data_IF_458212577802
#
_entry.id   IF_458212577802
#
_cell.length_a   1.000
_cell.length_b   1.000
_cell.length_c   1.000
_cell.angle_alpha   90.00
_cell.angle_beta   90.00
_cell.angle_gamma   90.00
#
_symmetry.space_group_name_H-M   'P 1'
#
loop_
_entity.id
_entity.type
_entity.pdbx_description
1 polymer ?
#
# COMPACT_ATOMS: atom_id res chain seq x y z
N UNK A 1 -12.17 7.59 38.10
CA UNK A 1 -11.22 8.33 37.77
C UNK A 1 -11.70 8.54 36.15
N UNK A 2 -12.86 8.89 35.37
CA UNK A 2 -13.07 8.57 33.93
C UNK A 2 -12.14 9.45 32.94
N UNK A 3 -11.60 8.98 32.15
CA UNK A 3 -10.42 9.34 30.93
C UNK A 3 -11.73 10.09 30.09
N UNK A 4 -11.93 10.79 29.95
CA UNK A 4 -12.69 11.58 28.88
C UNK A 4 -12.23 11.51 27.33
N UNK A 5 -12.58 9.79 26.56
CA UNK A 5 -12.13 10.09 25.43
C UNK A 5 -12.99 10.69 24.55
N UNK A 6 -11.85 11.35 23.66
CA UNK A 6 -12.28 12.13 22.36
C UNK A 6 -13.45 11.93 21.33
N UNK A 7 -14.03 11.81 20.97
CA UNK A 7 -15.39 11.80 19.79
C UNK A 7 -14.67 11.24 18.64
N UNK A 8 -14.60 9.73 18.31
CA UNK A 8 -13.81 9.20 16.85
C UNK A 8 -14.63 9.44 16.02
N UNK A 9 -15.02 10.66 15.95
CA UNK A 9 -15.88 11.23 14.32
C UNK A 9 -14.25 11.52 13.23
N UNK A 10 -13.76 10.65 12.46
CA UNK A 10 -12.88 10.72 11.54
C UNK A 10 -11.91 9.28 10.89
N UNK A 11 -11.97 8.67 9.77
CA UNK A 11 -11.79 7.73 9.28
C UNK A 11 -10.41 6.82 9.72
N UNK A 12 -10.10 7.03 11.10
CA UNK A 12 -9.42 6.21 11.65
C UNK A 12 -10.03 5.28 12.79
N UNK A 13 -10.93 4.64 12.40
CA UNK A 13 -11.53 3.30 12.20
C UNK A 13 -11.87 1.86 11.20
N UNK A 14 -11.42 2.46 10.06
CA UNK A 14 -11.71 1.87 8.88
C UNK A 14 -10.48 0.76 8.68
N UNK A 15 -9.24 1.08 8.70
CA UNK A 15 -8.30 0.09 9.10
C UNK A 15 -7.91 -0.50 10.18
N UNK A 16 -7.69 -1.90 10.52
CA UNK A 16 -7.39 -2.87 11.88
C UNK A 16 -5.75 -2.29 11.86
N UNK A 17 -5.48 -1.78 13.05
CA UNK A 17 -4.32 -1.18 13.63
C UNK A 17 -3.33 -2.07 12.51
N UNK A 18 -2.46 -1.85 12.44
CA UNK A 18 -1.13 -2.14 11.67
C UNK A 18 -0.91 -3.56 11.09
N UNK A 19 -1.59 -4.06 9.92
CA UNK A 19 -1.07 -4.85 9.10
C UNK A 19 -0.06 -4.60 8.30
N UNK A 20 0.99 -5.54 8.27
CA UNK A 20 2.27 -4.90 7.43
C UNK A 20 2.42 -6.70 7.22
N UNK A 21 3.04 -6.37 5.81
CA UNK A 21 3.73 -7.85 5.05
C UNK A 21 4.75 -7.92 4.20
N UNK A 22 5.18 -8.64 3.01
CA UNK A 22 5.84 -8.72 2.02
C UNK A 22 4.88 -9.06 0.96
N UNK A 23 5.23 -8.59 -0.10
CA UNK A 23 4.37 -9.01 -1.55
C UNK A 23 4.93 -10.38 -1.52
N UNK A 24 3.75 -11.24 -1.90
CA UNK A 24 4.08 -12.64 -2.53
C UNK A 24 3.80 -12.78 -4.52
N UNK A 25 4.49 -13.62 -4.96
CA UNK A 25 4.32 -13.80 -6.13
C UNK A 25 2.98 -15.06 -6.11
N UNK A 26 2.07 -14.45 -7.12
CA UNK A 26 1.05 -15.77 -7.74
C UNK A 26 1.92 -17.03 -8.61
N UNK A 27 2.80 -16.58 -9.05
CA UNK A 27 3.11 -17.58 -10.14
C UNK A 27 4.65 -17.77 -10.28
N UNK A 28 5.01 -17.74 -9.01
CA UNK A 28 6.56 -17.87 -8.86
C UNK A 28 7.36 -17.12 -9.87
N UNK A 29 6.73 -16.03 -10.45
CA UNK A 29 7.20 -14.30 -10.94
C UNK A 29 8.23 -13.74 -10.11
N UNK A 30 9.51 -13.55 -10.20
CA UNK A 30 9.83 -12.51 -9.54
C UNK A 30 9.11 -11.19 -9.74
N UNK A 31 8.90 -10.70 -11.23
CA UNK A 31 8.66 -10.21 -11.91
C UNK A 31 7.44 -9.04 -11.96
N UNK A 32 6.20 -10.10 -10.99
CA UNK A 32 4.92 -9.34 -10.36
C UNK A 32 4.79 -10.07 -9.13
N UNK A 33 3.94 -9.27 -8.01
CA UNK A 33 3.62 -9.36 -6.62
C UNK A 33 2.43 -9.12 -5.96
N UNK A 34 1.83 -9.65 -5.39
CA UNK A 34 0.78 -8.72 -5.32
C UNK A 34 0.33 -9.07 -3.41
N UNK A 35 -0.43 -8.28 -2.92
CA UNK A 35 -1.43 -8.51 -1.76
C UNK A 35 -2.74 -7.97 -1.81
N UNK A 36 -3.50 -9.03 -1.09
CA UNK A 36 -5.28 -8.62 -1.02
C UNK A 36 -5.12 -8.77 0.59
N UNK A 37 -5.53 -7.64 0.92
CA UNK A 37 -5.75 -7.43 2.70
C UNK A 37 -6.88 -6.89 3.11
N UNK A 38 -7.76 -7.81 3.61
CA UNK A 38 -8.91 -7.79 4.17
C UNK A 38 -8.84 -6.54 5.26
N UNK A 39 -9.82 -5.22 5.24
CA UNK A 39 -9.50 -4.64 6.51
C UNK A 39 -11.08 -4.30 7.32
N UNK A 40 -10.71 -3.57 8.25
CA UNK A 40 -12.15 -3.60 8.84
C UNK A 40 -13.13 -2.92 8.29
N UNK A 41 -13.19 -2.17 7.73
CA UNK A 41 -14.16 -1.72 6.93
C UNK A 41 -13.96 -1.59 5.00
N UNK A 42 -13.38 -2.84 4.95
CA UNK A 42 -12.64 -2.77 3.29
C UNK A 42 -12.32 -4.09 2.84
N UNK A 43 -11.64 -3.88 1.39
CA UNK A 43 -10.34 -4.50 0.75
C UNK A 43 -9.26 -3.72 0.53
N UNK A 44 -7.67 -4.25 0.95
CA UNK A 44 -6.86 -3.50 -0.09
C UNK A 44 -6.01 -4.71 -1.00
N UNK A 45 -5.97 -3.69 -2.17
CA UNK A 45 -5.49 -4.90 -3.36
C UNK A 45 -4.26 -4.01 -3.66
N UNK A 46 -2.99 -4.53 -3.72
CA UNK A 46 -1.77 -3.84 -3.96
C UNK A 46 -1.44 -4.55 -4.98
N UNK A 47 -1.13 -4.12 -6.43
CA UNK A 47 -0.28 -5.15 -7.35
C UNK A 47 1.17 -4.59 -7.69
N UNK A 48 2.24 -4.89 -7.85
CA UNK A 48 2.98 -4.55 -7.75
C UNK A 48 3.67 -5.25 -8.99
N UNK A 49 4.67 -4.59 -9.88
CA UNK A 49 5.70 -5.10 -11.31
C UNK A 49 6.83 -4.51 -11.25
N UNK A 50 7.94 -5.31 -11.56
CA UNK A 50 8.70 -4.29 -11.86
C UNK A 50 9.01 -3.19 -12.03
N UNK A 51 7.98 -1.75 -12.72
CA UNK A 51 8.19 -0.67 -13.15
C UNK A 51 6.39 -0.39 -12.98
N UNK A 52 5.35 -0.81 -12.17
CA UNK A 52 4.49 -0.05 -11.92
C UNK A 52 3.78 -0.63 -10.58
N UNK A 53 2.96 -0.04 -10.42
CA UNK A 53 2.14 0.11 -8.96
C UNK A 53 0.67 0.05 -9.21
N UNK A 54 -0.06 -0.40 -9.04
CA UNK A 54 -2.16 -0.52 -9.38
C UNK A 54 -2.06 -0.85 -7.24
N UNK A 55 -2.88 0.24 -6.96
CA UNK A 55 -3.46 0.03 -5.33
C UNK A 55 -4.87 0.16 -5.74
N UNK A 56 -5.69 -0.44 -5.36
CA UNK A 56 -7.18 -0.32 -4.84
C UNK A 56 -7.23 -0.15 -3.98
N UNK A 57 -7.92 0.46 -2.99
CA UNK A 57 -8.39 0.10 -1.94
C UNK A 57 -10.47 1.04 -1.99
N UNK A 58 -10.86 -0.18 -1.04
CA UNK A 58 -12.59 -0.24 -1.69
C UNK A 58 -13.11 -0.70 -0.20
N UNK A 59 -13.73 0.53 0.11
CA UNK A 59 -14.42 0.62 1.68
C UNK A 59 -16.05 0.18 1.83
N UNK A 60 -16.79 -0.20 2.76
CA UNK A 60 -17.86 -0.66 2.80
C UNK A 60 -18.40 0.21 3.41
N UNK A 61 -18.16 1.16 4.10
CA UNK A 61 -19.18 2.30 4.91
C UNK A 61 -17.98 3.34 5.45
N UNK A 62 -18.10 4.74 4.60
CA UNK A 62 -18.73 4.64 3.28
C UNK A 62 -18.03 3.80 2.16
N UNK A 63 -19.28 3.70 1.73
CA UNK A 63 -18.79 2.85 0.12
C UNK A 63 -18.08 3.56 -0.69
N UNK A 64 -16.86 3.48 -1.21
CA UNK A 64 -16.20 4.42 -1.72
C UNK A 64 -14.80 3.44 -2.30
N UNK A 65 -14.19 3.67 -3.65
CA UNK A 65 -13.11 3.17 -3.95
C UNK A 65 -12.02 4.24 -4.44
N UNK A 66 -10.82 3.90 -3.84
CA UNK A 66 -9.71 4.85 -3.74
C UNK A 66 -8.76 3.65 -4.86
N UNK A 67 -8.27 4.49 -5.97
CA UNK A 67 -7.34 3.98 -6.74
C UNK A 67 -6.40 5.09 -6.64
N UNK A 68 -4.96 4.10 -7.14
CA UNK A 68 -3.94 4.77 -7.33
C UNK A 68 -2.90 3.70 -8.25
N UNK A 69 -2.44 4.64 -8.79
CA UNK A 69 -1.45 4.28 -9.80
C UNK A 69 0.10 4.72 -10.24
N UNK A 70 1.12 4.13 -10.20
CA UNK A 70 1.94 4.87 -11.14
C UNK A 70 2.49 3.92 -12.23
N UNK A 71 2.45 4.74 -12.87
CA UNK A 71 2.28 4.40 -14.68
C UNK A 71 3.95 3.60 -14.84
N UNK A 72 4.78 4.60 -14.49
CA UNK A 72 6.06 3.99 -14.63
C UNK A 72 7.25 4.22 -13.25
N UNK A 73 8.29 3.64 -12.58
CA UNK A 73 9.09 3.80 -11.54
C UNK A 73 10.36 4.23 -12.46
N UNK A 74 11.21 5.02 -11.64
CA UNK A 74 12.31 5.78 -12.03
C UNK A 74 13.23 4.48 -12.43
N UNK A 75 12.96 3.37 -12.38
CA UNK A 75 14.36 2.35 -12.21
C UNK A 75 13.07 0.77 -11.77
N UNK A 76 13.73 0.21 -12.30
CA UNK A 76 13.34 -1.82 -11.85
C UNK A 76 13.00 -1.53 -10.41
N UNK A 77 12.27 -2.52 -9.74
CA UNK A 77 11.98 -3.15 -8.43
C UNK A 77 11.90 -4.71 -8.60
N UNK A 78 12.14 -5.31 -7.05
CA UNK A 78 12.36 -6.90 -7.45
C UNK A 78 10.87 -6.58 -6.30
N UNK A 79 9.61 -7.20 -6.67
CA UNK A 79 8.47 -6.54 -6.12
C UNK A 79 8.20 -7.76 -5.20
N UNK A 80 9.10 -9.17 -5.02
CA UNK A 80 8.97 -9.94 -3.78
C UNK A 80 9.93 -9.91 -3.16
N UNK A 81 10.42 -8.94 -3.08
CA UNK A 81 11.38 -8.10 -1.87
C UNK A 81 10.58 -6.71 -1.20
N UNK A 82 9.80 -6.27 -1.81
CA UNK A 82 9.30 -5.09 -1.08
C UNK A 82 8.05 -5.53 0.03
N UNK A 83 7.74 -4.18 0.90
CA UNK A 83 6.88 -4.25 1.90
C UNK A 83 5.60 -3.48 2.11
N UNK A 84 4.71 -3.85 2.50
CA UNK A 84 3.73 -2.80 3.10
C UNK A 84 3.07 -2.75 4.00
N UNK A 85 2.98 -1.10 4.66
CA UNK A 85 2.31 -1.45 5.83
C UNK A 85 1.70 -0.26 5.90
N UNK A 86 0.18 -0.52 6.55
CA UNK A 86 -0.93 0.26 6.63
C UNK A 86 -0.95 0.53 8.11
N UNK A 87 -0.83 1.98 8.03
CA UNK A 87 -0.57 2.92 9.64
C UNK A 87 -1.22 3.96 9.34
N UNK A 88 -2.26 4.71 10.38
CA UNK A 88 -2.67 5.83 10.54
C UNK A 88 -3.59 6.41 9.34
N UNK A 89 -4.11 5.31 8.57
CA UNK A 89 -5.12 5.40 7.68
C UNK A 89 -3.92 5.92 6.17
N UNK A 90 -2.88 5.16 6.03
CA UNK A 90 -1.97 5.55 5.20
C UNK A 90 -1.53 4.32 4.55
N UNK A 91 -1.04 3.84 3.65
CA UNK A 91 -0.49 2.71 3.21
C UNK A 91 0.50 3.06 2.56
N UNK A 92 1.92 3.02 3.35
CA UNK A 92 2.86 3.00 3.09
C UNK A 92 3.70 1.67 2.67
N UNK A 93 4.21 1.76 1.31
CA UNK A 93 5.43 1.03 0.64
C UNK A 93 6.51 1.19 0.55
N UNK A 94 7.49 0.32 0.81
CA UNK A 94 8.94 0.35 1.00
C UNK A 94 9.00 -0.57 -0.32
N UNK A 95 9.40 0.11 -1.54
CA UNK A 95 9.91 -0.46 -2.07
C UNK A 95 11.59 -0.95 -2.30
N UNK A 96 11.84 -2.40 -2.82
CA UNK A 96 13.43 -2.63 -2.92
C UNK A 96 13.48 -2.62 -4.70
N UNK A 97 14.59 -1.45 -4.73
CA UNK A 97 15.32 -2.08 -5.74
C UNK A 97 16.18 -3.13 -6.68
N UNK A 98 15.60 -3.44 -7.70
CA UNK A 98 16.58 -4.39 -8.39
C UNK A 98 17.62 -4.22 -8.51
N UNK A 99 18.22 -5.47 -8.70
CA UNK A 99 19.96 -5.74 -8.72
C UNK A 99 20.28 -4.37 -10.14
N UNK A 100 21.50 -3.53 -10.04
CA UNK A 100 21.73 -2.64 -10.94
C UNK A 100 21.05 -1.44 -11.01
N UNK A 101 20.00 -1.21 -10.33
CA UNK A 101 19.14 -0.09 -10.53
C UNK A 101 20.05 0.96 -10.26
N UNK A 102 20.15 1.99 -10.66
CA UNK A 102 19.95 3.40 -10.48
C UNK A 102 19.62 4.45 -9.18
N UNK A 103 19.77 5.72 -9.00
CA UNK A 103 19.80 6.36 -7.60
C UNK A 103 18.06 7.00 -7.88
N UNK A 104 17.10 7.26 -6.97
CA UNK A 104 16.02 7.59 -7.16
C UNK A 104 15.65 8.89 -6.13
N UNK A 105 16.81 9.50 -5.65
CA UNK A 105 16.58 10.89 -5.20
C UNK A 105 16.03 12.19 -5.76
N UNK A 106 14.26 12.17 -5.09
CA UNK A 106 14.21 13.61 -6.28
C UNK A 106 12.44 12.91 -7.29
N UNK A 107 12.77 11.45 -7.26
CA UNK A 107 11.99 11.25 -8.05
C UNK A 107 10.31 10.73 -7.86
N UNK A 108 10.59 10.34 -6.43
CA UNK A 108 9.17 9.50 -5.85
C UNK A 108 8.78 10.57 -4.96
N UNK A 109 7.96 11.55 -5.25
CA UNK A 109 6.87 12.50 -4.05
C UNK A 109 5.62 11.57 -3.54
N UNK A 110 6.23 11.19 -2.84
CA UNK A 110 4.96 10.52 -2.40
C UNK A 110 3.27 10.97 -1.86
N UNK A 111 2.30 10.55 -2.83
CA UNK A 111 0.70 11.46 -2.39
C UNK A 111 0.29 10.43 -1.52
N UNK A 112 -0.16 10.87 -0.30
CA UNK A 112 -1.17 10.19 0.20
C UNK A 112 -2.74 9.91 -0.53
N UNK A 113 -3.28 8.87 0.09
CA UNK A 113 -4.41 8.54 -0.10
C UNK A 113 -5.33 9.59 0.34
N UNK A 114 -5.91 10.58 -0.39
CA UNK A 114 -6.83 11.50 -0.48
C UNK A 114 -7.83 11.12 -0.28
#
# INVERSE_FOLDING_TARGET
MEGLRAPRRGLAGLFAAGCSGKFCSEDNSMQRANVTQMLGNGTLEIILDEWTLNLKCTLIRPDMVYEHHVQRFPDKIAPTQCEYQVKNNMVVLRLKKAPGSGSWAGTLRTKGLN
#
